data_IF_009006356385
#
_entry.id   IF_009006356385
#
_cell.length_a   1.000
_cell.length_b   1.000
_cell.length_c   1.000
_cell.angle_alpha   90.00
_cell.angle_beta   90.00
_cell.angle_gamma   90.00
#
_symmetry.space_group_name_H-M   'P 1'
#
loop_
_entity.id
_entity.type
_entity.pdbx_description
1 polymer ?
#
# COMPACT_ATOMS: atom_id res chain seq x y z
N UNK A 1 -4.93 -37.48 -21.71
CA UNK A 1 -5.82 -38.06 -20.77
C UNK A 1 -5.74 -36.26 -19.94
N UNK A 2 -6.69 -35.98 -19.56
CA UNK A 2 -7.28 -34.78 -18.78
C UNK A 2 -7.35 -35.53 -16.93
N UNK A 3 -6.17 -34.67 -16.24
CA UNK A 3 -6.01 -34.74 -15.34
C UNK A 3 -6.71 -33.99 -14.24
N UNK A 4 -8.23 -33.63 -13.70
CA UNK A 4 -8.73 -33.20 -13.00
C UNK A 4 -8.83 -33.30 -11.95
N UNK A 5 -7.45 -33.17 -10.76
CA UNK A 5 -7.72 -32.95 -9.40
C UNK A 5 -6.93 -31.86 -9.07
N UNK A 6 -7.78 -30.74 -8.14
CA UNK A 6 -7.84 -30.07 -6.91
C UNK A 6 -7.07 -29.26 -6.48
N UNK A 7 -6.66 -27.95 -6.83
CA UNK A 7 -7.34 -27.34 -5.72
C UNK A 7 -7.19 -25.55 -6.42
N UNK A 8 -8.50 -24.60 -6.18
CA UNK A 8 -7.91 -23.33 -6.38
C UNK A 8 -7.06 -22.70 -5.67
N UNK A 9 -5.59 -23.08 -6.26
CA UNK A 9 -4.57 -22.27 -5.53
C UNK A 9 -4.61 -20.70 -5.92
N UNK A 10 -5.77 -20.04 -5.05
CA UNK A 10 -5.85 -18.76 -5.03
C UNK A 10 -4.41 -18.03 -5.47
N UNK A 11 -4.09 -17.24 -6.47
CA UNK A 11 -2.72 -17.11 -6.91
C UNK A 11 -2.32 -15.72 -5.70
N UNK A 12 -0.83 -16.14 -4.94
CA UNK A 12 -0.12 -15.31 -3.82
C UNK A 12 -0.82 -14.01 -4.44
N UNK A 13 -0.79 -13.22 -5.63
CA UNK A 13 -1.27 -12.20 -6.09
C UNK A 13 -2.38 -11.69 -5.43
N UNK A 14 -3.33 -12.47 -5.86
CA UNK A 14 -4.91 -12.80 -5.36
C UNK A 14 -4.90 -12.59 -3.79
N UNK A 15 -4.27 -13.46 -3.09
CA UNK A 15 -4.28 -12.93 -1.63
C UNK A 15 -3.51 -12.15 -1.05
N UNK A 16 -2.91 -11.41 -1.41
CA UNK A 16 -1.99 -10.20 -1.25
C UNK A 16 -3.21 -8.69 -1.71
N UNK A 17 -3.70 -8.78 -3.23
CA UNK A 17 -4.79 -8.17 -3.46
C UNK A 17 -5.93 -7.90 -2.64
N UNK A 18 -6.44 -9.20 -1.93
CA UNK A 18 -7.48 -8.78 -0.86
C UNK A 18 -6.88 -8.37 0.60
N UNK A 19 -6.13 -8.96 0.39
CA UNK A 19 -5.30 -8.36 2.22
C UNK A 19 -5.18 -6.93 1.75
N UNK A 20 -4.70 -5.93 1.32
CA UNK A 20 -4.08 -5.02 1.15
C UNK A 20 -5.81 -3.96 0.71
N UNK A 21 -6.28 -4.77 0.19
CA UNK A 21 -8.11 -4.26 0.25
C UNK A 21 -8.88 -4.32 1.44
N UNK A 22 -8.61 -5.38 2.23
CA UNK A 22 -8.81 -5.01 3.95
C UNK A 22 -8.48 -4.00 4.83
N UNK A 23 -6.76 -3.77 4.43
CA UNK A 23 -6.04 -3.23 4.98
C UNK A 23 -6.56 -1.17 4.80
N UNK A 24 -6.61 -1.51 3.22
CA UNK A 24 -7.54 -0.25 2.77
C UNK A 24 -8.57 0.83 3.00
N UNK A 25 -9.66 -0.96 3.86
CA UNK A 25 -10.74 -0.16 4.54
C UNK A 25 -10.54 0.03 6.09
N UNK A 26 -9.63 -0.70 6.61
CA UNK A 26 -9.29 -0.44 7.64
C UNK A 26 -8.92 0.32 8.77
N UNK A 27 -7.71 1.07 7.26
CA UNK A 27 -6.80 2.51 7.54
C UNK A 27 -8.25 3.44 7.14
N UNK A 28 -8.74 3.45 6.33
CA UNK A 28 -10.17 4.74 6.11
C UNK A 28 -11.00 4.31 7.31
N UNK A 29 -11.36 3.19 7.98
CA UNK A 29 -12.30 3.20 8.93
C UNK A 29 -11.54 4.24 10.00
N UNK A 30 -9.91 4.24 10.27
CA UNK A 30 -9.47 4.74 11.13
C UNK A 30 -9.43 6.41 11.29
N UNK A 31 -9.14 6.69 10.21
CA UNK A 31 -9.05 7.97 9.16
C UNK A 31 -10.37 8.95 9.31
N UNK A 32 -11.26 8.14 8.97
CA UNK A 32 -12.93 8.81 9.30
C UNK A 32 -12.81 8.69 11.12
N UNK A 33 -13.05 8.01 11.62
CA UNK A 33 -13.10 7.90 12.99
C UNK A 33 -12.59 9.35 13.57
N UNK A 34 -11.15 9.27 13.27
CA UNK A 34 -10.73 10.75 13.93
C UNK A 34 -10.94 11.90 13.34
N UNK A 35 -11.53 11.94 11.95
CA UNK A 35 -11.75 13.26 11.44
C UNK A 35 -13.31 13.88 12.78
N UNK A 36 -13.63 12.87 13.08
CA UNK A 36 -15.38 13.25 12.98
C UNK A 36 -15.31 13.41 14.96
N UNK A 37 -14.28 12.55 15.63
CA UNK A 37 -13.96 12.51 16.86
C UNK A 37 -13.15 13.51 17.35
N UNK A 38 -12.20 13.98 16.47
CA UNK A 38 -10.95 14.64 16.90
C UNK A 38 -11.99 16.20 17.55
N UNK A 39 -11.12 16.73 18.34
CA UNK A 39 -11.50 18.52 19.18
C UNK A 39 -10.47 19.10 18.17
N UNK A 40 -11.03 20.17 17.15
CA UNK A 40 -10.23 20.99 16.07
C UNK A 40 -10.19 22.53 17.04
N UNK A 41 -9.42 22.74 18.11
CA UNK A 41 -9.47 24.03 18.56
C UNK A 41 -8.62 25.08 17.51
N UNK A 42 -9.79 26.14 17.34
CA UNK A 42 -9.42 26.99 16.24
C UNK A 42 -8.84 28.53 17.39
N UNK A 43 -9.35 28.39 18.40
CA UNK A 43 -9.50 29.68 18.83
C UNK A 43 -8.25 30.62 19.05
N UNK A 44 -6.82 30.00 19.52
CA UNK A 44 -5.58 30.74 19.01
C UNK A 44 -4.71 30.50 17.73
N UNK A 45 -4.38 31.76 17.17
CA UNK A 45 -3.55 32.06 16.03
C UNK A 45 -2.27 30.71 16.10
N UNK A 46 -1.48 30.11 16.85
CA UNK A 46 -0.59 29.51 17.16
C UNK A 46 -1.56 27.84 16.51
N UNK A 47 -2.08 27.79 16.95
CA UNK A 47 -2.90 26.33 17.60
C UNK A 47 -3.76 25.97 16.22
N UNK A 48 -4.42 27.38 15.51
CA UNK A 48 -4.84 27.10 14.06
C UNK A 48 -3.72 26.56 13.23
N UNK A 49 -2.74 27.04 13.11
CA UNK A 49 -1.96 26.03 12.11
C UNK A 49 -1.66 25.01 12.38
N UNK A 50 -1.24 24.22 13.95
CA UNK A 50 -1.38 22.81 13.81
C UNK A 50 -2.66 22.25 13.64
N UNK A 51 -4.06 22.70 14.47
CA UNK A 51 -5.27 22.27 13.80
C UNK A 51 -5.59 21.79 12.35
N UNK A 52 -5.28 22.66 11.49
CA UNK A 52 -4.87 22.62 9.97
C UNK A 52 -4.51 21.57 9.69
N UNK A 53 -3.27 21.42 9.87
CA UNK A 53 -2.24 20.58 9.35
C UNK A 53 -2.60 19.29 9.46
N UNK A 54 -3.59 19.01 10.86
CA UNK A 54 -3.85 17.68 11.22
C UNK A 54 -5.26 17.33 9.84
N UNK A 55 -6.03 18.02 10.01
CA UNK A 55 -7.53 18.28 9.46
C UNK A 55 -6.57 17.33 7.79
N UNK A 56 -5.45 18.25 7.41
CA UNK A 56 -5.32 18.02 6.01
C UNK A 56 -4.50 16.42 6.14
N UNK A 57 -3.69 16.16 6.88
CA UNK A 57 -3.20 14.92 7.06
C UNK A 57 -4.25 13.66 7.20
N UNK A 58 -5.19 14.09 7.68
CA UNK A 58 -6.58 13.20 8.04
C UNK A 58 -7.49 13.03 6.63
N UNK A 59 -7.11 14.16 5.67
CA UNK A 59 -7.68 14.36 4.12
C UNK A 59 -6.98 13.58 3.47
N UNK A 60 -5.75 13.49 3.47
CA UNK A 60 -4.57 12.90 2.81
C UNK A 60 -4.42 11.33 3.16
N UNK A 61 -4.69 10.99 4.19
CA UNK A 61 -4.43 9.31 4.88
C UNK A 61 -5.86 8.96 4.36
N UNK A 62 -7.00 9.73 4.39
CA UNK A 62 -8.27 9.20 3.51
C UNK A 62 -8.23 8.96 2.29
N UNK A 63 -7.35 10.05 1.80
CA UNK A 63 -7.28 9.63 -0.40
C UNK A 63 -6.34 8.50 -0.23
N UNK A 64 -4.86 8.53 0.35
CA UNK A 64 -4.04 7.16 0.42
C UNK A 64 -5.03 6.04 0.17
N UNK A 65 -5.69 5.86 1.43
CA UNK A 65 -6.33 4.94 1.72
C UNK A 65 -7.50 4.51 1.17
N UNK A 66 -8.24 5.28 0.25
CA UNK A 66 -9.42 5.30 -1.02
C UNK A 66 -8.32 5.04 -2.38
N UNK A 67 -7.23 5.36 -2.61
CA UNK A 67 -6.61 5.20 -3.74
C UNK A 67 -5.82 3.94 -3.74
N UNK A 68 -5.65 3.16 -2.69
CA UNK A 68 -5.18 1.42 -2.29
C UNK A 68 -6.46 0.78 -2.30
N UNK A 69 -7.56 1.45 -2.00
CA UNK A 69 -8.78 0.60 -2.05
C UNK A 69 -9.24 0.43 -3.56
N UNK A 70 -9.21 1.75 -4.53
CA UNK A 70 -9.49 1.78 -6.03
C UNK A 70 -8.45 1.00 -6.66
N UNK A 71 -6.77 1.05 -6.02
CA UNK A 71 -6.31 -0.12 -7.16
C UNK A 71 -6.86 -1.62 -6.72
N UNK A 72 -6.81 -1.63 -5.54
CA UNK A 72 -6.93 -3.55 -5.25
C UNK A 72 -8.37 -4.16 -5.73
N UNK A 73 -9.34 -2.92 -5.72
CA UNK A 73 -10.63 -3.71 -5.39
C UNK A 73 -11.31 -3.36 -7.04
N UNK A 74 -11.06 -2.35 -7.80
CA UNK A 74 -11.20 -2.20 -8.69
C UNK A 74 -10.27 -2.40 -9.99
N UNK A 75 -9.35 -2.53 -9.47
CA UNK A 75 -8.03 -2.87 -10.70
C UNK A 75 -7.52 -1.46 -11.47
N UNK A 76 -8.06 -0.21 -10.75
CA UNK A 76 -8.03 0.77 -11.59
C UNK A 76 -6.39 1.36 -12.12
N UNK A 77 -6.10 1.54 -13.52
CA UNK A 77 -5.22 2.04 -13.55
C UNK A 77 -4.17 2.70 -13.31
N UNK A 78 -5.09 3.93 -12.96
CA UNK A 78 -4.61 5.55 -12.65
C UNK A 78 -4.07 5.58 -11.29
N UNK A 79 -4.15 4.89 -10.48
CA UNK A 79 -3.80 4.37 -8.52
C UNK A 79 -2.32 3.75 -8.70
N UNK A 80 -2.57 2.81 -9.64
CA UNK A 80 -1.48 1.77 -10.39
C UNK A 80 -0.50 3.01 -10.86
N UNK A 81 -0.68 4.00 -11.64
CA UNK A 81 0.39 4.40 -12.43
C UNK A 81 0.92 5.70 -11.51
N UNK A 82 0.07 6.38 -10.47
CA UNK A 82 0.32 7.36 -9.97
C UNK A 82 1.53 6.44 -8.20
N UNK A 83 1.09 5.62 -8.02
CA UNK A 83 2.03 4.81 -6.91
C UNK A 83 2.24 3.29 -7.93
N UNK A 84 3.17 3.24 -8.63
CA UNK A 84 3.57 2.56 -9.85
C UNK A 84 4.48 1.43 -8.66
N UNK A 85 4.92 1.41 -7.18
CA UNK A 85 5.04 0.72 -6.25
C UNK A 85 4.37 -0.22 -5.97
N UNK A 86 2.50 -0.04 -5.90
CA UNK A 86 2.26 -1.31 -5.81
C UNK A 86 1.44 -2.30 -6.71
N UNK A 87 1.81 -2.07 -7.93
CA UNK A 87 2.17 -3.50 -9.26
C UNK A 87 2.95 -4.45 -8.72
N UNK A 88 3.89 -3.96 -7.72
CA UNK A 88 4.76 -5.31 -7.36
C UNK A 88 4.60 -5.57 -5.41
N UNK A 89 5.15 -6.77 -5.11
CA UNK A 89 5.13 -7.15 -4.03
C UNK A 89 5.70 -6.28 -3.03
N UNK A 90 7.13 -5.68 -3.39
CA UNK A 90 7.42 -4.71 -2.73
C UNK A 90 7.22 -3.04 -2.47
N UNK A 91 6.65 -2.77 -3.49
CA UNK A 91 6.73 -1.98 -3.21
C UNK A 91 4.94 -1.43 -2.71
N UNK A 92 4.00 -2.60 -2.69
CA UNK A 92 2.85 -2.68 -2.07
C UNK A 92 3.28 -2.73 -0.61
N UNK A 93 4.38 -3.30 0.06
CA UNK A 93 4.08 -3.61 1.00
C UNK A 93 5.30 -2.41 1.62
N UNK A 94 6.26 -1.32 1.35
CA UNK A 94 6.38 0.08 1.29
C UNK A 94 4.94 1.14 1.19
N UNK A 95 4.13 0.77 0.42
CA UNK A 95 2.78 1.43 0.31
C UNK A 95 2.73 1.80 1.92
N UNK A 96 1.98 0.16 2.33
CA UNK A 96 1.44 -0.36 3.47
C UNK A 96 2.02 0.19 4.91
N UNK A 97 3.82 0.23 4.29
CA UNK A 97 5.16 0.60 5.60
C UNK A 97 4.35 2.20 6.10
N UNK A 98 4.24 3.03 4.72
CA UNK A 98 3.68 4.58 4.91
C UNK A 98 2.68 4.74 5.22
N UNK A 99 1.98 4.21 4.70
CA UNK A 99 0.61 4.21 5.16
C UNK A 99 -0.11 3.97 6.89
N UNK A 100 0.72 2.47 7.31
CA UNK A 100 0.73 2.17 8.67
C UNK A 100 1.73 3.51 9.69
N UNK A 101 2.53 4.23 9.15
CA UNK A 101 2.94 5.51 9.89
C UNK A 101 1.94 6.80 9.95
N UNK A 102 1.49 6.90 8.99
CA UNK A 102 0.33 8.03 8.74
C UNK A 102 -0.75 7.32 9.86
N UNK A 103 -1.30 6.19 10.11
CA UNK A 103 -1.94 5.65 10.98
C UNK A 103 -1.69 5.66 12.30
N UNK A 104 -0.26 5.59 12.22
CA UNK A 104 0.30 5.63 14.01
C UNK A 104 -0.05 7.36 14.80
N UNK A 105 -0.25 8.40 13.86
CA UNK A 105 0.07 9.74 13.86
C UNK A 105 -1.27 9.90 14.56
N UNK A 106 -2.40 9.19 14.50
CA UNK A 106 -3.53 9.29 14.94
C UNK A 106 -4.04 9.12 16.19
N UNK A 107 -2.83 8.83 17.24
CA UNK A 107 -3.08 9.09 18.52
C UNK A 107 -4.46 8.68 19.25
N UNK A 108 -4.37 7.05 18.56
CA UNK A 108 -5.86 6.39 19.20
C UNK A 108 -5.38 4.97 19.42
N UNK A 109 -6.08 4.43 20.74
CA UNK A 109 -5.68 2.87 20.55
C UNK A 109 -6.15 1.68 19.07
N UNK A 110 -7.51 2.30 18.44
CA UNK A 110 -7.60 1.66 17.54
C UNK A 110 -6.47 1.78 16.00
N UNK A 111 -6.17 3.12 16.19
CA UNK A 111 -5.00 3.48 15.05
C UNK A 111 -4.27 3.11 15.60
N UNK A 112 -3.50 2.97 16.45
CA UNK A 112 -2.49 2.46 16.86
C UNK A 112 -2.24 0.54 16.21
N UNK A 113 -3.24 0.27 16.90
CA UNK A 113 -3.78 -1.09 16.86
C UNK A 113 -3.36 -1.67 14.85
N UNK A 114 -4.41 -0.99 14.23
CA UNK A 114 -4.34 -1.20 12.74
C UNK A 114 -3.12 -0.86 12.33
N UNK A 115 -2.50 0.28 12.47
CA UNK A 115 -0.90 0.89 12.00
C UNK A 115 0.10 -0.41 11.94
N UNK A 116 0.12 -0.78 13.31
CA UNK A 116 0.97 -1.91 13.85
C UNK A 116 1.35 -3.06 12.80
N UNK A 117 -0.46 -3.74 12.90
CA UNK A 117 -0.81 -4.66 12.04
C UNK A 117 -0.46 -4.60 10.22
N UNK A 118 -1.02 -3.06 10.21
CA UNK A 118 -0.09 -2.64 8.98
C UNK A 118 0.93 -2.77 8.66
N UNK A 119 2.02 -2.14 9.30
CA UNK A 119 3.12 -2.06 9.13
C UNK A 119 3.85 -3.68 8.90
N UNK A 120 3.62 -4.13 9.80
CA UNK A 120 4.09 -5.93 10.33
C UNK A 120 3.74 -6.51 8.76
N UNK A 121 2.48 -6.07 8.36
CA UNK A 121 2.03 -6.71 7.37
C UNK A 121 3.00 -6.68 5.88
N UNK A 122 2.95 -4.80 5.93
CA UNK A 122 3.68 -4.42 4.95
C UNK A 122 5.70 -4.99 4.72
N UNK A 123 6.13 -5.12 6.31
CA UNK A 123 7.19 -5.84 6.14
C UNK A 123 7.02 -7.12 5.87
N UNK A 124 6.40 -7.83 6.12
CA UNK A 124 5.97 -9.49 5.54
C UNK A 124 6.32 -9.21 4.39
N UNK A 125 5.34 -8.55 3.44
CA UNK A 125 5.40 -8.29 1.96
C UNK A 125 6.48 -8.59 1.13
N UNK A 126 7.28 -7.07 1.86
CA UNK A 126 8.59 -6.83 0.96
C UNK A 126 9.57 -7.73 1.32
N UNK A 127 9.41 -8.80 2.68
CA UNK A 127 10.51 -9.87 2.62
C UNK A 127 9.91 -10.97 1.58
N UNK A 128 8.54 -11.33 1.72
CA UNK A 128 8.58 -12.06 0.16
C UNK A 128 8.75 -11.78 -0.64
N UNK A 129 9.09 -10.50 -1.46
CA UNK A 129 8.91 -9.62 -2.59
C UNK A 129 10.48 -9.63 -2.92
N UNK A 130 10.87 -9.76 -1.42
CA UNK A 130 12.69 -9.91 -1.91
C UNK A 130 12.88 -11.00 -2.11
N UNK A 131 12.74 -12.49 -1.05
CA UNK A 131 12.91 -13.51 -1.31
C UNK A 131 12.08 -14.12 -2.31
N UNK A 132 11.31 -13.84 -3.41
CA UNK A 132 10.58 -14.33 -4.20
C UNK A 132 11.05 -13.49 -5.59
N UNK A 133 11.97 -12.57 -5.50
CA UNK A 133 12.23 -12.19 -6.34
C UNK A 133 13.00 -12.88 -7.54
N UNK A 134 13.41 -13.31 -8.29
CA UNK A 134 14.21 -14.19 -9.00
C UNK A 134 15.37 -13.07 -9.23
N UNK A 135 16.41 -14.12 -8.95
CA UNK A 135 17.78 -13.33 -9.36
C UNK A 135 18.10 -12.42 -10.50
N UNK A 136 18.22 -11.22 -10.51
CA UNK A 136 18.38 -10.63 -11.77
C UNK A 136 19.53 -11.41 -12.30
N UNK A 137 19.74 -12.00 -13.79
CA UNK A 137 21.18 -12.34 -14.30
C UNK A 137 22.05 -11.08 -13.61
N UNK A 138 23.47 -11.84 -14.17
CA UNK A 138 24.96 -11.30 -13.26
C UNK A 138 24.69 -9.60 -13.92
N UNK A 139 25.68 -9.19 -13.06
CA UNK A 139 26.23 -7.86 -13.56
C UNK A 139 27.10 -7.61 -14.51
N UNK A 140 26.38 -6.59 -15.45
CA UNK A 140 26.91 -6.80 -16.97
C UNK A 140 25.95 -6.04 -18.25
N UNK A 141 25.94 -5.28 -18.27
CA UNK A 141 24.84 -4.70 -19.37
C UNK A 141 23.67 -4.14 -19.27
N UNK A 142 23.35 -2.80 -18.60
CA UNK A 142 22.39 -2.11 -18.87
C UNK A 142 22.08 -1.86 -20.06
N UNK A 143 20.53 -1.56 -20.35
CA UNK A 143 20.07 -1.90 -21.43
C UNK A 143 19.54 -2.79 -22.57
N UNK A 144 18.09 -2.78 -22.33
CA UNK A 144 17.34 -3.35 -23.27
C UNK A 144 17.71 -3.67 -24.44
N UNK A 145 18.60 -2.93 -25.47
CA UNK A 145 18.95 -2.77 -26.72
C UNK A 145 19.47 -3.58 -27.51
N UNK A 146 20.22 -4.27 -26.29
CA UNK A 146 21.66 -5.73 -27.25
C UNK A 146 20.78 -7.19 -27.71
N UNK A 147 19.06 -6.75 -26.94
CA UNK A 147 18.35 -8.21 -27.32
C UNK A 147 17.74 -8.38 -28.83
N UNK A 148 17.46 -6.89 -29.58
CA UNK A 148 17.22 -7.21 -30.82
C UNK A 148 18.15 -7.38 -31.77
N UNK A 149 19.60 -7.61 -31.59
CA UNK A 149 20.71 -7.40 -32.20
C UNK A 149 21.21 -9.06 -32.21
N UNK A 150 20.47 -9.73 -31.42
CA UNK A 150 21.10 -11.35 -31.32
C UNK A 150 19.74 -12.12 -32.06
N UNK A 151 18.52 -11.27 -32.79
CA UNK A 151 17.70 -11.73 -33.60
C UNK A 151 17.41 -11.66 -35.11
N UNK A 152 19.10 -10.85 -35.37
CA UNK A 152 18.89 -10.52 -37.00
C UNK A 152 20.67 -10.84 -37.42
N UNK A 153 20.82 -11.72 -36.16
CA UNK A 153 22.52 -12.34 -36.73
C UNK A 153 22.01 -13.85 -36.85
#
# INVERSE_FOLDING_TARGET
MKCCCCKPKISDKKVNQILLCVFAILNSIAAVWLLVNDEYSISDAGIARSTISRIVLHLYHIMLSYALFAATAFGSKQPLEWFGLIGNFIGSGFFLFFLGFLTLMLDNVYGLVVAIITIVYGLAVIVYGIATKKPSLPEGGTTYRNLRELDEA
#
